data_IF_482695087654
#
_entry.id   IF_482695087654
#
_cell.length_a   1.000
_cell.length_b   1.000
_cell.length_c   1.000
_cell.angle_alpha   90.00
_cell.angle_beta   90.00
_cell.angle_gamma   90.00
#
_symmetry.space_group_name_H-M   'P 1'
#
loop_
_entity.id
_entity.type
_entity.pdbx_description
1 polymer ?
#
# COMPACT_ATOMS: atom_id res chain seq x y z
N UNK A 1 50.19 2.93 -39.28
CA UNK A 1 49.93 2.11 -41.23
C UNK A 1 49.98 1.18 -40.52
N UNK A 2 49.20 -0.21 -40.12
CA UNK A 2 48.80 -1.62 -40.51
C UNK A 2 47.91 -1.66 -40.72
N UNK A 3 47.23 -2.04 -41.53
CA UNK A 3 45.81 -2.24 -42.25
C UNK A 3 44.79 -3.24 -41.39
N UNK A 4 43.61 -3.43 -41.15
CA UNK A 4 42.54 -4.23 -41.05
C UNK A 4 42.23 -5.27 -42.02
N UNK A 5 42.19 -6.58 -42.09
CA UNK A 5 42.36 -7.42 -43.05
C UNK A 5 41.73 -8.68 -42.16
N UNK A 6 40.49 -8.33 -41.66
CA UNK A 6 39.84 -9.20 -41.00
C UNK A 6 39.12 -10.49 -42.21
N UNK A 7 39.79 -10.69 -43.18
CA UNK A 7 39.04 -12.32 -43.81
C UNK A 7 38.26 -13.17 -42.64
N UNK A 8 37.48 -12.96 -42.71
CA UNK A 8 36.43 -13.65 -42.09
C UNK A 8 36.07 -14.52 -42.47
N UNK A 9 36.41 -15.63 -42.68
CA UNK A 9 35.27 -17.06 -44.00
C UNK A 9 34.30 -17.25 -43.39
N UNK A 10 32.78 -16.44 -44.10
CA UNK A 10 32.02 -16.67 -43.61
C UNK A 10 31.29 -18.64 -44.38
N UNK A 11 30.86 -19.00 -43.38
CA UNK A 11 30.76 -20.45 -44.05
C UNK A 11 29.90 -20.84 -44.63
N UNK A 12 29.88 -21.58 -45.89
CA UNK A 12 29.71 -21.21 -47.19
C UNK A 12 28.05 -22.26 -47.20
N UNK A 13 27.66 -21.91 -47.71
CA UNK A 13 25.95 -22.20 -47.39
C UNK A 13 25.75 -24.04 -47.73
N UNK A 14 26.67 -24.30 -48.87
CA UNK A 14 26.97 -25.73 -49.00
C UNK A 14 27.37 -26.72 -47.46
N UNK A 15 28.24 -25.75 -46.84
CA UNK A 15 28.63 -26.51 -45.82
C UNK A 15 27.74 -26.34 -44.53
N UNK A 16 27.06 -25.48 -44.90
CA UNK A 16 24.99 -25.80 -43.85
C UNK A 16 24.19 -26.73 -44.45
N UNK A 17 24.28 -27.14 -45.46
CA UNK A 17 23.60 -28.08 -46.10
C UNK A 17 23.64 -29.58 -45.85
N UNK A 18 24.78 -29.95 -45.55
CA UNK A 18 25.05 -31.40 -45.28
C UNK A 18 25.28 -31.64 -43.57
N UNK A 19 25.07 -30.68 -42.51
CA UNK A 19 25.38 -30.45 -41.21
C UNK A 19 24.04 -31.17 -40.85
N UNK A 20 23.98 -32.66 -41.03
CA UNK A 20 23.20 -33.32 -40.28
C UNK A 20 23.00 -33.05 -38.91
N UNK A 21 22.48 -31.69 -38.49
CA UNK A 21 22.21 -31.19 -36.89
C UNK A 21 21.75 -32.33 -35.64
N UNK A 22 21.87 -32.70 -35.04
CA UNK A 22 21.49 -33.90 -34.06
C UNK A 22 20.46 -32.92 -33.71
N UNK A 23 19.09 -33.83 -33.89
CA UNK A 23 17.61 -32.87 -33.38
C UNK A 23 18.19 -33.27 -31.68
N UNK A 24 18.10 -32.48 -31.43
CA UNK A 24 18.69 -32.47 -29.89
C UNK A 24 16.91 -32.70 -29.39
N UNK A 25 16.82 -33.85 -28.99
CA UNK A 25 15.29 -34.32 -28.81
C UNK A 25 15.64 -33.92 -26.85
N UNK A 26 14.86 -32.47 -27.29
CA UNK A 26 14.12 -31.74 -26.02
C UNK A 26 14.43 -32.66 -24.64
N UNK A 27 14.73 -33.40 -24.41
CA UNK A 27 14.82 -34.17 -22.84
C UNK A 27 13.40 -33.06 -22.42
N UNK A 28 11.83 -33.68 -22.11
CA UNK A 28 11.14 -32.98 -21.43
C UNK A 28 11.70 -33.21 -20.07
N UNK A 29 12.49 -32.81 -19.49
CA UNK A 29 12.79 -32.41 -18.07
C UNK A 29 11.87 -32.74 -17.13
N UNK A 30 11.83 -33.17 -16.24
CA UNK A 30 10.85 -33.42 -14.92
C UNK A 30 10.69 -32.44 -14.79
N UNK A 31 9.06 -31.87 -14.72
CA UNK A 31 8.91 -31.04 -13.56
C UNK A 31 9.58 -30.33 -12.43
N UNK A 32 10.20 -29.68 -12.43
CA UNK A 32 10.86 -29.28 -11.15
C UNK A 32 9.83 -29.62 -10.00
N UNK A 33 10.68 -29.71 -8.44
CA UNK A 33 10.11 -30.94 -7.39
C UNK A 33 9.00 -29.77 -6.75
N UNK A 34 9.34 -28.04 -6.91
CA UNK A 34 8.40 -27.16 -6.35
C UNK A 34 6.93 -27.07 -7.52
N UNK A 35 6.91 -27.54 -8.44
CA UNK A 35 6.20 -27.71 -9.36
C UNK A 35 4.62 -28.52 -9.23
N UNK A 36 5.72 -29.48 -8.23
CA UNK A 36 4.31 -30.50 -7.98
C UNK A 36 2.87 -30.18 -7.34
N UNK A 37 1.95 -30.13 -8.02
CA UNK A 37 0.58 -29.62 -7.44
C UNK A 37 0.09 -30.44 -6.06
N UNK A 38 0.49 -29.34 -5.26
CA UNK A 38 0.12 -29.69 -3.49
C UNK A 38 -1.25 -31.00 -3.27
N UNK A 39 -0.75 -31.69 -3.07
CA UNK A 39 -0.87 -33.33 -3.09
C UNK A 39 -2.80 -32.40 -2.42
N UNK A 40 -4.19 -32.83 -2.53
CA UNK A 40 -5.24 -32.20 -2.73
C UNK A 40 -5.50 -32.28 -1.00
N UNK A 41 -4.96 -33.10 0.05
CA UNK A 41 -5.01 -32.97 1.30
C UNK A 41 -3.68 -31.44 1.88
N UNK A 42 -3.28 -30.96 1.32
CA UNK A 42 -2.18 -29.97 1.62
C UNK A 42 -3.17 -28.44 1.29
N UNK A 43 -3.70 -28.77 -0.15
CA UNK A 43 -4.59 -27.64 -0.73
C UNK A 43 -5.87 -27.75 0.34
N UNK A 44 -6.64 -28.56 0.65
CA UNK A 44 -7.58 -28.85 1.56
C UNK A 44 -7.08 -27.89 3.16
N UNK A 45 -6.02 -28.51 3.42
CA UNK A 45 -5.60 -27.68 4.73
C UNK A 45 -5.37 -26.29 4.89
N UNK A 46 -4.87 -25.98 3.70
CA UNK A 46 -4.36 -24.51 3.44
C UNK A 46 -5.96 -23.38 2.92
N UNK A 47 -6.90 -24.41 2.66
CA UNK A 47 -8.37 -23.56 1.93
C UNK A 47 -8.93 -23.36 3.51
N UNK A 48 -9.13 -24.58 4.43
CA UNK A 48 -9.21 -24.89 5.59
C UNK A 48 -8.43 -23.68 6.67
N UNK A 49 -7.77 -23.33 6.60
CA UNK A 49 -6.83 -22.70 7.53
C UNK A 49 -7.30 -21.48 7.03
N UNK A 50 -7.22 -20.99 6.26
CA UNK A 50 -7.36 -19.21 5.32
C UNK A 50 -8.98 -19.28 5.27
N UNK A 51 -10.32 -19.79 5.34
CA UNK A 51 -11.34 -19.88 4.99
C UNK A 51 -11.54 -19.50 6.77
N UNK A 52 -10.90 -20.00 8.15
CA UNK A 52 -11.18 -19.87 9.34
C UNK A 52 -10.56 -18.54 9.60
N UNK A 53 -9.28 -18.78 9.25
CA UNK A 53 -8.93 -17.14 9.23
C UNK A 53 -10.19 -15.98 9.11
N UNK A 54 -10.48 -16.11 7.60
CA UNK A 54 -11.14 -15.25 7.21
C UNK A 54 -12.77 -15.23 7.81
N UNK A 55 -13.23 -16.45 8.62
CA UNK A 55 -14.27 -16.06 9.20
C UNK A 55 -14.35 -15.94 10.21
N UNK A 56 -12.92 -15.87 11.30
CA UNK A 56 -12.72 -14.59 12.50
C UNK A 56 -12.66 -13.21 12.09
N UNK A 57 -12.08 -12.99 11.02
CA UNK A 57 -11.72 -11.60 11.07
C UNK A 57 -13.59 -11.17 9.99
N UNK A 58 -14.21 -11.85 9.82
CA UNK A 58 -15.54 -11.36 9.52
C UNK A 58 -16.43 -11.34 10.62
N UNK A 59 -16.36 -12.21 11.53
CA UNK A 59 -17.12 -12.73 12.90
C UNK A 59 -17.52 -11.16 13.49
N UNK A 60 -16.61 -10.33 13.97
CA UNK A 60 -16.52 -8.78 14.65
C UNK A 60 -17.01 -7.71 13.43
N UNK A 61 -17.02 -7.99 12.29
CA UNK A 61 -17.80 -7.03 11.41
C UNK A 61 -19.27 -7.08 11.21
N UNK A 62 -19.79 -8.92 11.54
CA UNK A 62 -21.11 -8.94 11.59
C UNK A 62 -21.39 -8.83 12.57
N UNK A 63 -20.94 -8.32 14.18
CA UNK A 63 -21.37 -8.62 14.95
C UNK A 63 -21.63 -6.52 15.14
N UNK A 64 -20.47 -5.99 14.72
CA UNK A 64 -20.72 -4.91 14.93
C UNK A 64 -21.73 -3.99 13.79
N UNK A 65 -22.38 -4.81 12.40
CA UNK A 65 -23.00 -4.66 11.94
C UNK A 65 -25.00 -4.91 12.12
N UNK A 66 -24.70 -6.19 12.62
CA UNK A 66 -26.16 -6.67 13.50
C UNK A 66 -26.16 -5.95 14.99
N UNK A 67 -25.02 -4.89 15.60
CA UNK A 67 -25.20 -3.86 16.64
C UNK A 67 -25.82 -2.78 16.37
N UNK A 68 -25.56 -2.60 15.67
CA UNK A 68 -25.37 -1.06 14.60
C UNK A 68 -26.96 -0.64 13.91
N UNK A 69 -27.85 -1.74 13.84
CA UNK A 69 -29.55 -2.18 13.14
C UNK A 69 -30.25 -2.65 14.78
N UNK A 70 -29.32 -2.70 16.00
CA UNK A 70 -30.04 -3.46 17.17
C UNK A 70 -30.90 -1.66 17.99
N UNK A 71 -31.57 -1.65 18.72
CA UNK A 71 -32.52 -1.62 19.59
C UNK A 71 -31.44 -1.17 20.86
N UNK A 72 -31.63 0.14 21.44
CA UNK A 72 -30.92 0.67 22.90
C UNK A 72 -30.83 -0.71 23.80
N UNK A 73 -31.99 -1.13 23.97
CA UNK A 73 -32.55 -2.51 25.19
C UNK A 73 -31.87 -3.45 24.58
N UNK A 74 -31.53 -4.35 23.22
CA UNK A 74 -31.14 -5.19 22.94
C UNK A 74 -29.24 -5.38 23.10
N UNK A 75 -28.94 -4.02 22.97
CA UNK A 75 -27.37 -3.43 23.17
C UNK A 75 -26.96 -3.94 24.75
N UNK A 76 -28.22 -2.83 25.35
CA UNK A 76 -28.06 -3.26 27.15
C UNK A 76 -28.17 -4.31 27.78
N UNK A 77 -29.15 -5.56 26.80
CA UNK A 77 -29.06 -7.06 27.10
C UNK A 77 -27.90 -8.16 27.27
N UNK A 78 -26.87 -7.30 26.19
CA UNK A 78 -25.83 -8.06 26.81
C UNK A 78 -25.55 -9.59 26.62
N UNK A 79 -25.87 -9.88 25.02
CA UNK A 79 -25.35 -11.26 24.46
C UNK A 79 -24.68 -10.67 23.07
N UNK A 80 -24.42 -11.93 22.33
CA UNK A 80 -23.69 -11.58 20.90
C UNK A 80 -24.76 -11.78 19.74
N UNK A 81 -24.76 -10.20 19.34
CA UNK A 81 -26.40 -10.02 18.67
C UNK A 81 -25.63 -10.43 17.12
N UNK A 82 -25.70 -11.51 17.13
CA UNK A 82 -25.52 -11.90 15.48
C UNK A 82 -26.72 -11.51 14.61
N UNK A 83 -27.79 -11.44 15.44
CA UNK A 83 -29.69 -11.10 14.84
C UNK A 83 -30.15 -10.54 15.78
N UNK A 84 -30.49 -8.96 15.32
CA UNK A 84 -31.38 -7.97 16.40
C UNK A 84 -32.10 -8.76 16.23
N UNK A 85 -33.53 -8.63 17.83
CA UNK A 85 -34.67 -9.11 18.06
C UNK A 85 -35.22 -7.78 17.81
N UNK A 86 -35.20 -6.42 17.56
CA UNK A 86 -35.86 -5.50 17.10
C UNK A 86 -35.12 -4.73 16.44
N UNK A 87 -35.15 -4.92 15.18
CA UNK A 87 -33.96 -4.24 13.66
C UNK A 87 -35.02 -2.49 14.46
N UNK A 88 -33.85 -1.66 13.97
CA UNK A 88 -34.20 -0.46 14.53
C UNK A 88 -33.10 0.82 13.41
N UNK A 89 -33.98 1.66 12.96
CA UNK A 89 -32.56 2.56 12.19
C UNK A 89 -32.46 4.09 13.22
N UNK A 90 -32.71 3.67 14.55
CA UNK A 90 -32.80 4.62 15.64
C UNK A 90 -31.45 5.64 15.58
N UNK A 91 -30.36 4.37 15.79
CA UNK A 91 -29.27 4.81 15.48
C UNK A 91 -28.51 5.94 13.85
N UNK A 92 -28.75 5.00 12.96
CA UNK A 92 -28.82 6.22 11.57
C UNK A 92 -29.29 7.77 12.21
N UNK A 93 -30.23 7.35 12.55
CA UNK A 93 -31.53 8.89 12.55
C UNK A 93 -30.74 9.54 13.41
N UNK A 94 -29.98 9.57 14.59
CA UNK A 94 -29.90 10.18 16.00
C UNK A 94 -28.24 10.46 15.32
N UNK A 95 -27.66 10.05 13.93
CA UNK A 95 -25.97 10.51 13.69
C UNK A 95 -26.32 11.31 12.53
N UNK A 96 -27.28 10.93 11.61
CA UNK A 96 -28.32 12.06 10.89
C UNK A 96 -28.71 13.62 11.26
N UNK A 97 -29.34 13.37 12.50
CA UNK A 97 -29.55 14.38 12.91
C UNK A 97 -29.27 15.69 13.28
N UNK A 98 -27.88 15.85 12.22
CA UNK A 98 -26.91 17.38 12.41
C UNK A 98 -26.05 17.35 13.55
N UNK A 99 -25.44 16.46 14.49
CA UNK A 99 -24.46 16.58 15.58
C UNK A 99 -23.06 16.37 15.06
N UNK A 100 -22.09 16.58 16.74
CA UNK A 100 -21.16 16.83 16.70
C UNK A 100 -20.48 15.24 15.62
N UNK A 101 -20.71 14.31 15.15
CA UNK A 101 -20.72 13.04 14.84
C UNK A 101 -20.61 12.99 13.09
N UNK A 102 -21.63 14.28 12.89
CA UNK A 102 -21.68 14.18 11.07
C UNK A 102 -20.62 15.67 10.71
N UNK A 103 -20.49 16.40 11.99
CA UNK A 103 -19.40 17.12 11.87
C UNK A 103 -18.06 16.86 11.51
N UNK A 104 -17.64 15.65 12.88
CA UNK A 104 -16.45 14.91 12.43
C UNK A 104 -15.96 14.00 11.39
N UNK A 105 -17.50 13.92 11.07
CA UNK A 105 -17.41 12.88 9.74
C UNK A 105 -17.13 13.51 8.18
N UNK A 106 -17.76 14.39 8.17
CA UNK A 106 -16.99 15.54 6.82
C UNK A 106 -15.90 16.53 7.36
N UNK A 107 -15.40 16.81 8.70
CA UNK A 107 -13.48 16.74 8.81
C UNK A 107 -13.02 15.81 8.59
N UNK A 108 -13.45 15.12 9.05
CA UNK A 108 -12.28 14.05 8.43
C UNK A 108 -11.99 13.51 6.89
N UNK A 109 -13.50 13.47 7.01
CA UNK A 109 -13.45 13.06 5.03
C UNK A 109 -12.67 14.11 4.24
N UNK A 110 -13.18 15.80 4.44
CA UNK A 110 -12.45 16.36 3.93
C UNK A 110 -10.76 16.90 4.53
N UNK A 111 -10.40 16.20 5.71
CA UNK A 111 -8.72 16.39 6.25
C UNK A 111 -8.49 15.43 5.34
N UNK A 112 -8.71 14.34 5.22
CA UNK A 112 -8.11 13.20 4.33
C UNK A 112 -8.06 13.42 2.80
N UNK A 113 -8.82 13.72 2.14
CA UNK A 113 -8.82 14.22 0.91
C UNK A 113 -8.25 15.14 0.66
N UNK A 114 -8.41 16.12 1.35
CA UNK A 114 -7.36 17.57 0.60
C UNK A 114 -5.99 17.20 1.44
N UNK A 115 -5.50 16.75 2.65
CA UNK A 115 -4.53 16.08 3.00
C UNK A 115 -3.80 15.05 1.92
N UNK A 116 -4.47 14.36 1.63
CA UNK A 116 -3.69 13.51 0.46
C UNK A 116 -3.82 13.65 -0.32
N UNK A 117 -4.92 14.92 -1.31
CA UNK A 117 -4.39 15.52 -2.61
C UNK A 117 -2.74 16.38 -2.61
N UNK A 118 -3.00 16.97 -1.63
CA UNK A 118 -1.42 17.65 -1.47
C UNK A 118 -0.44 17.00 -0.90
N UNK A 119 -0.78 16.41 -0.32
CA UNK A 119 0.82 15.08 0.04
C UNK A 119 1.27 14.07 -1.09
N UNK A 120 0.18 13.94 -2.09
CA UNK A 120 0.71 13.07 -3.19
C UNK A 120 1.42 14.47 -4.49
N UNK A 121 0.43 15.57 -4.32
CA UNK A 121 1.13 16.65 -5.40
C UNK A 121 2.81 16.96 -5.21
N UNK A 122 2.52 17.69 -3.79
CA UNK A 122 3.98 17.52 -2.94
C UNK A 122 5.20 16.52 -2.89
N UNK A 123 5.00 15.71 -2.72
CA UNK A 123 5.20 14.26 -2.59
C UNK A 123 5.94 13.68 -4.21
N UNK A 124 5.05 13.71 -5.29
CA UNK A 124 5.52 13.16 -6.68
C UNK A 124 6.68 14.57 -7.15
N UNK A 125 6.31 16.08 -6.78
CA UNK A 125 7.12 16.70 -7.62
C UNK A 125 8.24 16.85 -6.90
N UNK A 126 8.33 16.82 -5.63
CA UNK A 126 9.90 16.34 -5.13
C UNK A 126 10.59 15.52 -5.76
N UNK A 127 9.90 13.95 -5.59
CA UNK A 127 10.29 12.92 -6.02
C UNK A 127 10.85 13.11 -7.60
N UNK A 128 10.28 13.46 -8.44
CA UNK A 128 10.61 13.79 -9.46
C UNK A 128 11.93 14.48 -9.46
N UNK A 129 12.17 16.01 -9.12
CA UNK A 129 13.15 16.90 -9.04
C UNK A 129 14.27 16.18 -8.41
N UNK A 130 14.41 14.69 -7.18
CA UNK A 130 15.13 14.34 -6.95
C UNK A 130 15.42 13.08 -7.64
N UNK A 131 14.82 12.46 -8.57
CA UNK A 131 15.43 11.49 -9.30
C UNK A 131 16.37 11.69 -10.70
N UNK A 132 16.33 13.23 -11.05
CA UNK A 132 17.06 13.22 -11.92
C UNK A 132 18.55 13.51 -11.78
N UNK A 133 19.52 13.03 -12.37
CA UNK A 133 20.87 13.29 -12.47
C UNK A 133 21.16 14.94 -12.93
N UNK A 134 21.49 15.64 -12.37
CA UNK A 134 21.81 17.12 -12.60
C UNK A 134 20.84 18.39 -11.97
N UNK A 135 20.26 17.69 -10.91
CA UNK A 135 19.44 19.33 -10.01
C UNK A 135 20.59 19.09 -8.97
N UNK A 136 21.18 20.59 -8.73
CA UNK A 136 22.58 20.74 -7.47
C UNK A 136 21.83 20.24 -6.12
N UNK A 137 22.51 19.98 -5.31
CA UNK A 137 21.64 19.56 -4.15
C UNK A 137 20.75 18.34 -3.81
N UNK A 138 20.92 17.83 -4.91
CA UNK A 138 20.12 16.12 -5.23
C UNK A 138 20.54 15.40 -4.10
N UNK A 139 21.52 15.07 -4.39
CA UNK A 139 22.53 14.08 -2.83
C UNK A 139 22.15 14.94 -1.40
N UNK A 140 22.60 15.76 -1.29
CA UNK A 140 22.31 16.39 0.17
C UNK A 140 20.83 16.41 0.63
N UNK A 141 20.21 16.50 -0.01
CA UNK A 141 18.48 16.58 0.04
C UNK A 141 17.75 15.11 0.50
N UNK A 142 18.37 14.60 -0.63
CA UNK A 142 18.35 12.72 -0.28
C UNK A 142 18.73 12.36 0.83
N UNK A 143 19.94 12.63 1.80
CA UNK A 143 20.13 12.51 2.98
C UNK A 143 19.35 12.63 3.93
N UNK A 144 18.91 14.06 3.90
CA UNK A 144 18.14 14.90 4.92
C UNK A 144 17.12 14.12 4.64
N UNK A 145 15.99 13.63 4.10
CA UNK A 145 14.68 12.91 3.90
C UNK A 145 15.03 11.65 4.52
N UNK A 146 16.19 10.78 3.77
CA UNK A 146 16.39 9.55 4.60
C UNK A 146 16.67 9.48 6.30
N UNK A 147 17.19 10.93 6.81
CA UNK A 147 17.89 11.07 7.92
C UNK A 147 16.22 11.33 8.56
N UNK A 148 15.76 12.41 8.31
CA UNK A 148 14.16 12.30 8.67
C UNK A 148 13.27 11.39 8.78
N UNK A 149 13.38 10.20 7.74
CA UNK A 149 12.96 8.92 7.97
C UNK A 149 13.25 8.32 9.05
N UNK A 150 14.36 8.28 9.47
CA UNK A 150 14.99 7.48 10.84
C UNK A 150 14.58 8.10 12.25
N UNK A 151 14.86 8.98 11.67
CA UNK A 151 14.90 10.39 13.04
C UNK A 151 13.53 10.63 13.27
N UNK A 152 12.13 9.94 13.65
CA UNK A 152 11.15 10.18 13.83
C UNK A 152 11.16 11.54 15.27
N UNK A 153 10.70 12.59 14.72
CA UNK A 153 10.43 13.32 16.13
C UNK A 153 9.34 12.88 17.37
N UNK A 154 9.37 12.84 18.26
CA UNK A 154 8.38 12.38 19.16
C UNK A 154 6.89 13.45 19.27
N UNK A 155 5.97 13.15 20.07
CA UNK A 155 5.18 13.82 20.15
C UNK A 155 5.20 14.88 20.74
N UNK A 156 6.13 15.22 22.11
CA UNK A 156 5.96 16.27 22.62
C UNK A 156 6.59 17.66 21.58
N UNK A 157 8.26 17.31 20.42
CA UNK A 157 8.69 18.22 19.83
C UNK A 157 7.94 18.81 18.75
N UNK A 158 6.78 17.87 18.33
CA UNK A 158 6.21 18.08 17.37
C UNK A 158 5.19 18.37 17.74
N UNK A 159 4.37 18.37 18.50
CA UNK A 159 3.31 19.70 19.57
C UNK A 159 4.13 21.27 20.11
N UNK A 160 5.28 20.87 20.26
CA UNK A 160 5.79 22.55 20.45
C UNK A 160 6.14 23.18 19.15
N UNK A 161 6.12 23.06 17.83
CA UNK A 161 6.43 22.99 16.67
C UNK A 161 5.42 23.46 16.39
N UNK A 162 3.83 22.85 16.00
CA UNK A 162 2.72 23.53 16.21
C UNK A 162 2.16 24.50 16.80
N UNK A 163 2.45 24.20 17.84
CA UNK A 163 2.46 25.23 18.83
C UNK A 163 2.89 26.80 18.35
N UNK A 164 4.67 26.78 18.44
CA UNK A 164 5.04 27.96 18.00
C UNK A 164 4.79 28.39 16.52
N UNK A 165 4.16 27.34 15.59
CA UNK A 165 3.71 28.14 14.39
C UNK A 165 2.55 29.03 14.77
N UNK A 166 1.86 28.82 15.55
CA UNK A 166 0.46 29.11 16.31
C UNK A 166 -0.78 29.02 15.37
N UNK A 167 -0.36 27.58 14.99
CA UNK A 167 -1.66 26.35 14.36
C UNK A 167 -2.79 25.86 14.90
N UNK A 168 -2.46 25.71 15.89
CA UNK A 168 -3.38 25.21 17.33
C UNK A 168 -4.75 25.59 16.84
N UNK A 169 -5.19 24.09 16.84
CA UNK A 169 -6.89 24.03 16.87
C UNK A 169 -7.63 24.56 15.28
N UNK A 170 -6.63 24.66 13.90
CA UNK A 170 -6.76 24.40 12.84
C UNK A 170 -6.81 23.06 12.01
N UNK A 171 -7.10 23.16 11.18
CA UNK A 171 -6.69 21.82 10.07
C UNK A 171 -5.44 22.03 9.21
N UNK A 172 -4.85 23.27 9.58
CA UNK A 172 -3.71 22.87 8.75
C UNK A 172 -2.51 22.89 9.52
N UNK A 173 -2.63 22.38 11.24
CA UNK A 173 -1.83 21.68 11.66
C UNK A 173 -1.48 20.17 11.61
N UNK A 174 -3.23 19.60 10.99
CA UNK A 174 -2.82 18.50 10.76
C UNK A 174 -2.61 17.98 9.39
N UNK A 175 -2.25 18.69 7.89
CA UNK A 175 -1.81 18.41 7.07
C UNK A 175 -0.66 18.87 6.95
N UNK A 176 -0.20 20.19 7.47
CA UNK A 176 1.42 20.57 7.22
C UNK A 176 2.51 19.58 7.68
N UNK A 177 2.54 18.94 9.55
CA UNK A 177 3.24 17.99 9.09
C UNK A 177 3.43 16.62 8.26
N UNK A 178 2.51 16.30 7.71
CA UNK A 178 2.07 15.23 6.72
C UNK A 178 2.19 14.90 5.52
N UNK A 179 2.65 16.27 5.14
CA UNK A 179 2.68 16.90 3.34
C UNK A 179 3.46 16.49 2.95
N UNK A 180 4.53 16.11 3.51
CA UNK A 180 5.79 15.48 2.61
C UNK A 180 5.65 14.35 3.19
N UNK A 181 5.70 12.74 2.80
CA UNK A 181 6.34 11.56 3.68
C UNK A 181 7.40 11.55 3.04
N UNK A 182 8.68 11.14 3.91
CA UNK A 182 9.57 10.68 3.47
C UNK A 182 9.68 9.07 3.09
N UNK A 183 9.16 8.44 3.73
CA UNK A 183 8.66 6.58 2.99
C UNK A 183 8.15 6.72 1.47
N UNK A 184 7.05 7.62 1.33
CA UNK A 184 6.47 7.63 0.00
C UNK A 184 7.43 8.78 -1.04
N UNK A 185 7.97 9.32 -0.75
CA UNK A 185 8.82 10.06 -1.65
C UNK A 185 10.07 8.87 -2.39
N UNK A 186 10.51 8.36 -0.92
CA UNK A 186 11.77 7.37 -1.70
C UNK A 186 11.41 6.49 -2.63
N UNK A 187 10.02 5.85 -1.99
CA UNK A 187 9.15 4.83 -3.15
C UNK A 187 9.20 5.38 -4.17
N UNK A 188 8.62 6.40 -4.50
CA UNK A 188 8.38 7.18 -6.04
C UNK A 188 9.32 7.65 -6.59
N UNK A 189 10.61 8.00 -5.74
CA UNK A 189 11.46 7.95 -6.88
C UNK A 189 12.41 7.06 -7.08
N UNK A 190 12.16 5.69 -7.00
CA UNK A 190 12.74 4.27 -7.27
C UNK A 190 12.17 4.31 -8.46
N UNK A 191 10.92 4.73 -8.67
CA UNK A 191 10.18 4.39 -9.78
C UNK A 191 10.32 5.57 -10.98
N UNK A 192 10.92 6.50 -11.05
CA UNK A 192 11.14 7.20 -11.22
C UNK A 192 12.56 7.38 -12.30
#
# INVERSE_FOLDING_TARGET
MATYETTNPRPDAATLAGADIPRRRRSSGGRPPWMERPPLWVTALKTITLAVIVMMMVLPFLHVFAVSLSSYEDVLAGGLVLFPSNPTLAAYEAIFRGGIVVRALQVSIGLTLFGTLAQMIFTTTMAWGLSRPGVPGSRGLLFVVLGALLIAPGLIPSFLLIKELGLLNTYQALILPGLISSFNLVIVRQFF
#
